data_IF_568564492684
#
_entry.id   IF_568564492684
#
_cell.length_a   1.000
_cell.length_b   1.000
_cell.length_c   1.000
_cell.angle_alpha   90.00
_cell.angle_beta   90.00
_cell.angle_gamma   90.00
#
_symmetry.space_group_name_H-M   'P 1'
#
loop_
_entity.id
_entity.type
_entity.pdbx_description
1 polymer ?
#
# COMPACT_ATOMS: atom_id res chain seq x y z
N UNK A 1 -0.65 41.98 1.33
CA UNK A 1 -1.82 41.34 0.15
C UNK A 1 -1.09 40.94 -1.12
N UNK A 2 -0.20 39.68 -0.97
CA UNK A 2 0.58 39.45 -2.48
C UNK A 2 -0.45 38.15 -2.76
N UNK A 3 -0.67 38.23 -4.20
CA UNK A 3 -1.19 37.28 -5.07
C UNK A 3 -0.40 35.96 -4.88
N UNK A 4 -0.79 34.75 -4.12
CA UNK A 4 -0.33 33.07 -4.53
C UNK A 4 -1.09 33.33 -5.98
N UNK A 5 0.04 32.90 -6.74
CA UNK A 5 0.00 32.34 -8.22
C UNK A 5 -0.94 30.77 -7.92
N UNK A 6 -2.19 30.96 -7.88
CA UNK A 6 -3.27 29.59 -8.37
C UNK A 6 -3.45 28.91 -9.81
N UNK A 7 -2.64 27.82 -9.49
CA UNK A 7 -3.28 26.98 -11.29
C UNK A 7 -1.93 26.80 -11.80
N UNK A 8 -0.91 25.81 -11.37
CA UNK A 8 -0.26 25.13 -12.55
C UNK A 8 -2.01 23.71 -13.08
N UNK A 9 -2.70 24.39 -13.93
CA UNK A 9 -3.93 23.39 -14.50
C UNK A 9 -2.80 22.44 -15.58
N UNK A 10 -2.76 21.18 -15.14
CA UNK A 10 -2.07 20.05 -16.02
C UNK A 10 -2.28 20.53 -17.38
N UNK A 11 -1.88 20.28 -18.29
CA UNK A 11 -2.47 20.50 -19.65
C UNK A 11 -3.43 19.63 -19.98
N UNK A 12 -3.99 19.83 -20.66
CA UNK A 12 -5.31 19.05 -21.05
C UNK A 12 -4.95 17.48 -21.76
N UNK A 13 -3.70 17.57 -22.53
CA UNK A 13 -3.00 16.28 -23.17
C UNK A 13 -2.54 15.15 -21.86
N UNK A 14 -2.42 15.63 -20.53
CA UNK A 14 -1.67 14.70 -19.41
C UNK A 14 -3.02 14.20 -18.65
N UNK A 15 -4.09 14.43 -18.77
CA UNK A 15 -5.31 13.90 -18.49
C UNK A 15 -6.12 12.75 -18.93
N UNK A 16 -5.97 13.11 -20.44
CA UNK A 16 -6.47 12.66 -21.31
C UNK A 16 -5.37 11.14 -21.18
N UNK A 17 -4.34 11.15 -21.18
CA UNK A 17 -3.15 10.04 -21.01
C UNK A 17 -3.76 9.42 -19.66
N UNK A 18 -3.78 10.03 -18.64
CA UNK A 18 -3.91 9.34 -17.26
C UNK A 18 -5.44 8.42 -17.41
N UNK A 19 -6.41 8.90 -18.30
CA UNK A 19 -7.78 8.50 -17.87
C UNK A 19 -7.29 7.47 -18.67
N UNK A 20 -6.89 7.45 -20.08
CA UNK A 20 -6.37 5.98 -20.94
C UNK A 20 -5.76 5.04 -19.95
N UNK A 21 -4.39 5.28 -19.38
CA UNK A 21 -3.70 4.87 -18.58
C UNK A 21 -4.58 4.06 -17.12
N UNK A 22 -6.33 4.70 -16.48
CA UNK A 22 -6.45 4.28 -15.66
C UNK A 22 -7.43 3.23 -16.79
N UNK A 23 -8.27 3.51 -17.96
CA UNK A 23 -9.15 1.93 -18.12
C UNK A 23 -8.18 1.10 -18.74
N UNK A 24 -6.90 1.15 -18.96
CA UNK A 24 -5.88 0.14 -19.23
C UNK A 24 -5.59 -0.41 -18.12
N UNK A 25 -5.59 -0.04 -17.51
CA UNK A 25 -5.33 -0.80 -15.46
C UNK A 25 -6.60 -1.61 -15.20
N UNK A 26 -7.70 -0.81 -15.38
CA UNK A 26 -9.24 -1.37 -15.06
C UNK A 26 -8.65 -2.89 -16.09
N UNK A 27 -8.99 -2.32 -17.19
CA UNK A 27 -8.55 -3.84 -18.50
C UNK A 27 -7.66 -5.01 -17.91
N UNK A 28 -6.65 -3.99 -17.77
CA UNK A 28 -5.55 -5.85 -16.92
C UNK A 28 -6.11 -6.54 -15.49
N UNK A 29 -6.40 -5.65 -14.82
CA UNK A 29 -6.92 -5.90 -13.63
C UNK A 29 -8.02 -6.99 -13.78
N UNK A 30 -9.20 -6.88 -14.82
CA UNK A 30 -10.42 -7.83 -15.32
C UNK A 30 -9.40 -8.79 -15.60
N UNK A 31 -8.66 -8.66 -16.58
CA UNK A 31 -7.75 -10.23 -17.40
C UNK A 31 -6.80 -10.76 -16.05
N UNK A 32 -6.41 -10.36 -15.17
CA UNK A 32 -5.69 -10.93 -14.32
C UNK A 32 -6.49 -11.55 -12.87
N UNK A 33 -7.74 -10.85 -12.74
CA UNK A 33 -8.66 -11.05 -11.80
C UNK A 33 -9.45 -12.83 -12.43
N UNK A 34 -9.94 -12.34 -13.43
CA UNK A 34 -10.53 -13.52 -14.18
C UNK A 34 -9.76 -15.01 -14.22
N UNK A 35 -8.12 -14.71 -14.30
CA UNK A 35 -7.02 -15.81 -14.38
C UNK A 35 -6.88 -16.24 -13.02
N UNK A 36 -7.26 -15.29 -11.69
CA UNK A 36 -6.95 -15.64 -10.58
C UNK A 36 -7.89 -16.55 -9.90
N UNK A 37 -9.39 -16.31 -10.44
CA UNK A 37 -10.17 -17.56 -10.21
C UNK A 37 -10.24 -18.87 -11.01
N UNK A 38 -9.35 -19.10 -12.66
CA UNK A 38 -9.31 -20.20 -12.96
C UNK A 38 -7.73 -20.56 -12.33
N UNK A 39 -6.17 -20.14 -11.95
CA UNK A 39 -5.35 -20.73 -11.50
C UNK A 39 -5.55 -21.37 -10.05
N UNK A 40 -6.28 -20.16 -9.22
CA UNK A 40 -6.52 -20.20 -7.95
C UNK A 40 -8.18 -21.42 -7.03
N UNK A 41 -8.42 -21.56 -7.86
CA UNK A 41 -9.55 -22.02 -7.91
C UNK A 41 -9.59 -23.30 -7.10
N UNK A 42 -8.24 -23.84 -6.36
CA UNK A 42 -8.03 -25.12 -5.56
C UNK A 42 -8.08 -24.39 -3.91
N UNK A 43 -8.37 -23.20 -3.86
CA UNK A 43 -8.76 -22.58 -2.79
C UNK A 43 -10.17 -22.41 -2.25
N UNK A 44 -10.84 -22.74 -1.47
CA UNK A 44 -12.30 -23.28 -0.64
C UNK A 44 -12.76 -21.79 -1.70
N UNK A 45 -12.74 -20.84 -1.29
CA UNK A 45 -12.94 -19.47 -1.42
C UNK A 45 -13.42 -18.54 -2.76
N UNK A 46 -13.25 -19.93 -3.66
CA UNK A 46 -12.82 -18.90 -5.26
C UNK A 46 -13.18 -20.21 -6.07
N UNK A 47 -14.31 -20.06 -6.92
CA UNK A 47 -15.57 -20.51 -7.75
C UNK A 47 -14.52 -20.51 -9.71
N UNK A 48 -14.51 -20.83 -10.16
CA UNK A 48 -14.00 -20.77 -11.14
C UNK A 48 -15.43 -20.97 -12.17
N UNK A 49 -16.09 -19.74 -12.79
CA UNK A 49 -17.00 -20.00 -13.60
C UNK A 49 -17.04 -18.51 -14.82
N UNK A 50 -17.05 -18.91 -16.10
CA UNK A 50 -16.72 -17.90 -17.34
C UNK A 50 -17.76 -17.41 -17.38
N UNK A 51 -19.33 -17.87 -17.22
CA UNK A 51 -20.62 -16.74 -17.02
C UNK A 51 -20.72 -16.35 -15.81
N UNK A 52 -19.93 -16.11 -15.11
CA UNK A 52 -19.06 -14.82 -14.10
C UNK A 52 -19.15 -13.72 -14.43
N UNK A 53 -18.06 -13.54 -16.12
CA UNK A 53 -17.48 -12.58 -15.90
C UNK A 53 -18.49 -11.22 -16.27
N UNK A 54 -19.16 -11.28 -17.25
CA UNK A 54 -19.93 -10.20 -17.26
C UNK A 54 -20.79 -10.03 -16.07
N UNK A 55 -21.72 -10.47 -15.14
CA UNK A 55 -21.70 -9.78 -13.90
C UNK A 55 -20.60 -9.36 -12.91
N UNK A 56 -19.63 -9.83 -13.02
CA UNK A 56 -18.74 -9.40 -12.38
C UNK A 56 -18.39 -8.16 -12.89
N UNK A 57 -17.83 -7.79 -13.84
CA UNK A 57 -17.81 -6.42 -14.60
C UNK A 57 -19.56 -5.45 -14.31
N UNK A 58 -20.09 -5.61 -14.40
CA UNK A 58 -21.50 -4.77 -14.36
C UNK A 58 -21.44 -4.34 -13.05
N UNK A 59 -20.62 -5.29 -11.89
CA UNK A 59 -20.88 -4.73 -10.47
C UNK A 59 -19.55 -4.05 -10.11
N UNK A 60 -18.35 -3.90 -11.05
CA UNK A 60 -17.84 -3.24 -10.99
C UNK A 60 -17.55 -1.79 -11.58
N UNK A 61 -17.94 -1.98 -12.57
CA UNK A 61 -18.59 -1.14 -13.27
C UNK A 61 -18.77 0.84 -12.62
N UNK A 62 -19.35 0.91 -11.89
CA UNK A 62 -19.19 1.90 -11.15
C UNK A 62 -18.32 2.46 -10.72
N UNK A 63 -17.23 1.69 -10.51
CA UNK A 63 -15.73 1.98 -10.32
C UNK A 63 -15.24 2.59 -11.43
N UNK A 64 -15.70 2.30 -12.62
CA UNK A 64 -14.79 3.02 -14.10
C UNK A 64 -15.45 3.97 -13.74
N UNK A 65 -16.31 5.02 -13.43
CA UNK A 65 -16.83 6.31 -13.25
C UNK A 65 -15.71 6.71 -12.43
N UNK A 66 -15.01 5.89 -11.01
CA UNK A 66 -14.33 6.67 -10.11
C UNK A 66 -12.97 7.19 -10.96
N UNK A 67 -12.58 6.22 -12.20
CA UNK A 67 -11.43 7.14 -13.00
C UNK A 67 -11.15 8.14 -13.11
N UNK A 68 -12.60 9.43 -13.55
CA UNK A 68 -12.28 10.50 -13.56
C UNK A 68 -11.89 10.90 -12.45
N UNK A 69 -12.25 10.60 -10.88
CA UNK A 69 -12.23 11.41 -10.26
C UNK A 69 -10.54 11.06 -10.02
N UNK A 70 -10.18 10.17 -10.26
CA UNK A 70 -8.73 10.23 -10.28
C UNK A 70 -7.91 11.31 -11.42
N UNK A 71 -8.41 11.29 -12.51
CA UNK A 71 -7.82 11.76 -13.39
C UNK A 71 -7.95 13.62 -12.95
N UNK A 72 -8.54 13.83 -12.37
CA UNK A 72 -9.10 15.51 -12.14
C UNK A 72 -8.32 15.76 -10.44
N UNK A 73 -8.47 14.98 -9.51
CA UNK A 73 -7.90 14.75 -8.19
C UNK A 73 -5.97 15.63 -8.41
N UNK A 74 -5.70 16.01 -7.45
CA UNK A 74 -3.87 16.57 -7.30
C UNK A 74 -3.44 15.38 -6.42
N UNK A 75 -2.46 15.27 -6.99
CA UNK A 75 -1.74 13.64 -6.42
C UNK A 75 -1.06 14.51 -4.75
N UNK A 76 -1.41 13.23 -4.06
CA UNK A 76 -1.51 13.76 -2.82
C UNK A 76 -0.44 11.96 -2.15
N UNK A 77 -0.24 12.17 -1.02
CA UNK A 77 -0.64 10.86 -0.57
C UNK A 77 -1.68 10.12 0.21
N UNK A 78 -3.05 11.05 0.03
CA UNK A 78 -4.18 10.37 0.26
C UNK A 78 -4.41 9.77 -1.65
N UNK A 79 -3.88 10.30 -3.00
CA UNK A 79 -3.90 10.00 -4.10
C UNK A 79 -3.33 8.43 -4.24
N UNK A 80 -2.14 8.21 -3.45
CA UNK A 80 -1.25 6.81 -3.65
C UNK A 80 -2.14 6.17 -2.78
N UNK A 81 -2.51 6.39 -1.61
CA UNK A 81 -3.05 5.47 -1.03
C UNK A 81 -4.46 5.56 -1.28
N UNK A 82 -5.44 5.89 -1.93
CA UNK A 82 -6.61 6.32 -2.53
C UNK A 82 -6.53 5.20 -3.68
N UNK A 83 -5.65 5.38 -4.50
CA UNK A 83 -5.28 4.28 -5.75
C UNK A 83 -5.53 3.11 -5.57
N UNK A 84 -3.97 2.92 -4.52
CA UNK A 84 -4.47 1.25 -3.40
C UNK A 84 -5.65 0.83 -3.39
N UNK A 85 -6.68 1.56 -2.12
CA UNK A 85 -7.72 1.21 -2.00
C UNK A 85 -8.81 0.85 -3.08
N UNK A 86 -8.73 2.01 -4.02
CA UNK A 86 -9.33 1.65 -5.19
C UNK A 86 -9.51 0.40 -6.20
N UNK A 87 -8.22 0.00 -5.86
CA UNK A 87 -7.56 -1.14 -6.41
C UNK A 87 -8.37 -2.53 -5.73
N UNK A 88 -7.64 -2.20 -4.06
CA UNK A 88 -8.81 -3.33 -3.32
C UNK A 88 -10.34 -3.42 -3.51
N UNK A 89 -10.77 -2.39 -3.51
CA UNK A 89 -12.39 -2.52 -4.21
C UNK A 89 -12.51 -2.75 -5.04
N UNK A 90 -11.87 -2.76 -6.20
CA UNK A 90 -12.46 -3.23 -7.75
C UNK A 90 -12.12 -4.85 -7.44
N UNK A 91 -11.10 -5.25 -7.29
CA UNK A 91 -11.04 -6.65 -6.84
C UNK A 91 -11.91 -7.06 -6.26
N UNK A 92 -12.37 -6.88 -4.74
CA UNK A 92 -13.07 -7.67 -4.41
C UNK A 92 -14.97 -7.58 -4.76
N UNK A 93 -15.26 -6.72 -5.86
CA UNK A 93 -16.37 -6.08 -6.29
C UNK A 93 -16.36 -7.15 -7.43
N UNK A 94 -15.13 -7.15 -8.13
CA UNK A 94 -14.91 -8.29 -9.09
C UNK A 94 -15.16 -9.89 -8.67
N UNK A 95 -14.22 -10.15 -8.25
CA UNK A 95 -13.88 -11.29 -7.28
C UNK A 95 -15.55 -12.18 -6.06
N UNK A 96 -16.00 -11.11 -5.79
CA UNK A 96 -17.44 -11.34 -4.99
C UNK A 96 -18.39 -12.20 -6.14
N UNK A 97 -18.09 -12.13 -7.01
CA UNK A 97 -19.10 -13.06 -8.18
C UNK A 97 -18.80 -14.54 -8.25
N UNK A 98 -17.38 -14.80 -7.87
CA UNK A 98 -16.68 -15.99 -7.92
C UNK A 98 -16.49 -16.72 -6.67
N UNK A 99 -16.93 -15.89 -5.55
CA UNK A 99 -16.75 -15.91 -3.97
C UNK A 99 -18.03 -17.61 -3.95
N UNK A 100 -17.26 -18.49 -2.90
CA UNK A 100 -18.52 -19.67 -2.51
C UNK A 100 -18.87 -19.43 -1.00
N UNK A 101 -18.13 -17.68 -0.34
CA UNK A 101 -18.29 -17.98 0.76
C UNK A 101 -20.45 -17.33 1.17
N UNK A 102 -20.73 -17.81 2.12
CA UNK A 102 -22.01 -17.69 2.69
C UNK A 102 -22.53 -16.53 3.64
N UNK A 103 -22.12 -15.58 2.86
CA UNK A 103 -22.84 -14.37 3.20
C UNK A 103 -23.60 -13.31 2.32
N UNK A 104 -24.14 -12.09 2.52
CA UNK A 104 -24.64 -11.24 2.51
C UNK A 104 -23.55 -10.35 0.92
N UNK A 105 -23.39 -10.58 0.20
CA UNK A 105 -22.40 -10.17 -1.00
C UNK A 105 -23.01 -9.34 -1.38
N UNK A 106 -24.53 -8.99 -1.62
CA UNK A 106 -25.01 -7.42 -2.08
C UNK A 106 -24.38 -6.40 -1.17
N UNK A 107 -25.08 -6.65 0.19
CA UNK A 107 -24.46 -5.82 1.43
C UNK A 107 -23.30 -5.47 1.37
N UNK A 108 -22.87 -6.80 1.31
CA UNK A 108 -21.20 -6.19 1.33
C UNK A 108 -20.37 -5.78 0.14
N UNK A 109 -20.70 -5.29 -0.76
CA UNK A 109 -20.80 -5.10 -2.20
C UNK A 109 -20.68 -3.21 -2.19
N UNK A 110 -22.24 -3.25 -1.93
CA UNK A 110 -22.83 -1.94 -1.50
C UNK A 110 -21.91 -1.04 -0.04
N UNK A 111 -21.26 -2.15 0.94
CA UNK A 111 -20.65 -0.99 2.09
C UNK A 111 -18.97 -0.83 1.47
N UNK A 112 -18.86 -1.80 0.83
CA UNK A 112 -17.33 -1.86 0.39
C UNK A 112 -17.17 -0.81 -0.66
N UNK A 113 -18.19 -0.79 -1.77
CA UNK A 113 -18.21 0.98 -2.75
C UNK A 113 -18.61 1.80 -1.96
N UNK A 114 -19.68 1.94 -0.70
CA UNK A 114 -19.38 3.42 0.03
C UNK A 114 -18.35 3.51 0.89
N UNK A 115 -17.41 2.85 1.80
CA UNK A 115 -16.74 2.61 2.32
C UNK A 115 -15.16 3.69 1.37
N UNK A 116 -15.72 2.90 0.07
CA UNK A 116 -14.44 3.54 -0.54
C UNK A 116 -14.92 5.34 -0.96
N UNK A 117 -15.69 5.41 -1.26
CA UNK A 117 -16.26 6.39 -1.78
C UNK A 117 -16.00 7.59 -0.20
N UNK A 118 -16.56 6.85 0.93
CA UNK A 118 -16.36 7.88 2.13
C UNK A 118 -14.78 7.94 2.69
N UNK A 119 -13.84 7.04 2.00
CA UNK A 119 -12.48 7.39 2.23
C UNK A 119 -11.82 8.40 1.18
N UNK A 120 -12.09 8.06 0.07
CA UNK A 120 -11.59 9.00 -1.02
C UNK A 120 -11.86 10.44 -1.21
N UNK A 121 -12.91 10.57 -0.46
CA UNK A 121 -14.03 12.23 -0.56
C UNK A 121 -12.87 13.15 0.24
N UNK A 122 -12.64 12.61 1.78
CA UNK A 122 -11.53 13.63 2.32
C UNK A 122 -10.25 12.80 1.62
N UNK A 123 -9.94 12.43 1.48
CA UNK A 123 -8.47 11.52 1.38
C UNK A 123 -7.85 12.78 -0.23
N UNK A 124 -8.58 12.50 -1.25
CA UNK A 124 -8.27 13.55 -2.33
C UNK A 124 -8.69 15.04 -2.59
N UNK A 125 -9.56 15.53 -1.94
CA UNK A 125 -9.99 16.87 -1.79
C UNK A 125 -9.77 17.52 -1.00
N UNK A 126 -8.69 17.47 0.63
CA UNK A 126 -8.90 17.68 1.53
C UNK A 126 -7.11 18.09 1.48
N UNK A 127 -7.02 19.11 1.23
CA UNK A 127 -5.31 19.17 0.74
C UNK A 127 -4.42 20.30 1.41
N UNK A 128 -5.45 20.81 1.73
CA UNK A 128 -5.10 22.95 2.17
C UNK A 128 -3.86 22.27 3.36
N UNK A 129 -2.78 23.61 3.19
CA UNK A 129 -1.69 23.49 3.82
C UNK A 129 -1.78 23.61 5.80
N UNK A 130 -1.07 23.19 6.31
CA UNK A 130 -1.15 23.22 7.53
C UNK A 130 0.19 24.53 7.80
N UNK A 131 0.17 25.27 8.65
CA UNK A 131 0.96 26.06 8.96
C UNK A 131 2.13 25.53 9.81
N UNK A 132 3.46 25.34 8.69
CA UNK A 132 4.41 25.06 9.93
C UNK A 132 5.52 25.93 10.70
N UNK A 133 4.93 25.66 12.30
CA UNK A 133 5.71 26.04 13.50
C UNK A 133 7.12 25.74 13.93
N UNK A 134 7.30 24.31 13.30
CA UNK A 134 9.01 23.52 13.29
C UNK A 134 9.31 23.65 12.03
N UNK A 135 10.23 23.64 11.59
CA UNK A 135 10.79 23.88 10.29
C UNK A 135 12.21 23.14 10.88
N UNK A 136 12.94 21.98 10.14
CA UNK A 136 14.31 21.85 10.15
C UNK A 136 15.06 22.35 9.16
N UNK A 137 16.27 22.91 9.41
CA UNK A 137 17.67 23.39 8.51
C UNK A 137 18.18 22.65 7.87
N UNK A 138 18.12 22.94 6.44
CA UNK A 138 19.10 21.65 5.49
C UNK A 138 20.31 21.23 5.97
N UNK A 139 20.88 21.75 7.13
CA UNK A 139 21.93 20.72 8.06
C UNK A 139 21.42 20.27 9.35
N UNK A 140 19.75 20.26 10.08
CA UNK A 140 19.39 19.41 10.75
C UNK A 140 18.43 18.50 9.66
N UNK A 141 18.28 18.98 8.74
CA UNK A 141 17.58 17.20 7.93
C UNK A 141 18.05 16.45 7.71
N UNK A 142 19.61 16.89 7.01
CA UNK A 142 21.00 15.72 6.87
C UNK A 142 21.16 15.19 8.22
N UNK A 143 20.93 15.87 9.65
CA UNK A 143 21.81 15.15 10.68
C UNK A 143 20.64 13.73 11.20
N UNK A 144 19.37 14.38 10.79
CA UNK A 144 18.17 13.30 10.98
C UNK A 144 18.09 12.05 10.06
N UNK A 145 18.46 12.78 8.76
CA UNK A 145 18.71 11.39 7.82
C UNK A 145 20.12 10.54 7.96
N UNK A 146 20.99 11.47 9.05
CA UNK A 146 22.11 10.37 8.71
C UNK A 146 22.11 9.55 10.50
N UNK A 147 21.10 9.69 11.47
CA UNK A 147 20.60 9.54 12.73
C UNK A 147 19.73 8.10 11.81
N UNK A 148 18.86 8.28 11.24
CA UNK A 148 17.88 7.37 10.43
C UNK A 148 18.88 5.87 10.12
N UNK A 149 20.36 6.16 9.25
CA UNK A 149 21.10 4.89 8.75
C UNK A 149 21.43 4.47 9.71
N UNK A 150 22.29 5.63 10.96
CA UNK A 150 23.03 4.95 11.99
C UNK A 150 21.63 4.21 12.88
N UNK A 151 21.24 4.44 13.20
CA UNK A 151 19.91 3.70 14.09
C UNK A 151 19.68 2.16 13.37
N UNK A 152 19.50 2.37 11.69
CA UNK A 152 19.07 1.17 10.79
C UNK A 152 20.23 0.27 11.12
N UNK A 153 21.48 1.08 10.79
CA UNK A 153 22.49 -0.45 10.74
C UNK A 153 22.69 -0.67 12.46
N UNK A 154 22.62 -0.33 13.28
CA UNK A 154 22.37 -0.53 15.33
C UNK A 154 21.75 -1.66 14.60
N UNK A 155 20.34 -1.22 14.98
CA UNK A 155 19.42 -2.44 14.49
C UNK A 155 19.59 -3.81 13.76
N UNK A 156 19.93 -3.48 12.54
CA UNK A 156 20.67 -4.74 11.92
C UNK A 156 21.41 -5.30 12.32
N UNK A 157 22.50 -4.83 13.11
CA UNK A 157 23.82 -5.35 13.82
C UNK A 157 23.04 -6.59 15.17
N UNK A 158 22.15 -5.69 15.81
CA UNK A 158 21.55 -6.22 16.81
C UNK A 158 20.13 -7.12 16.96
N UNK A 159 19.83 -7.39 15.31
CA UNK A 159 18.90 -8.07 15.02
C UNK A 159 19.24 -9.71 14.45
N UNK A 160 20.90 -9.17 14.04
CA UNK A 160 21.93 -9.92 13.41
C UNK A 160 22.36 -11.20 14.70
N UNK A 161 22.53 -10.65 15.90
CA UNK A 161 22.29 -11.84 17.05
C UNK A 161 21.06 -12.91 17.22
N UNK A 162 19.92 -11.97 16.89
CA UNK A 162 18.71 -13.08 17.35
C UNK A 162 18.46 -14.40 15.41
N UNK A 163 19.15 -13.51 14.72
CA UNK A 163 18.61 -14.36 13.12
C UNK A 163 19.07 -13.62 11.93
N UNK A 164 20.59 -14.32 11.67
CA UNK A 164 21.20 -14.00 10.37
C UNK A 164 21.37 -14.90 9.21
N UNK A 165 20.40 -15.03 8.42
CA UNK A 165 20.33 -16.54 7.37
C UNK A 165 19.59 -15.83 5.93
N UNK A 166 20.35 -16.48 4.90
CA UNK A 166 20.15 -15.83 3.24
C UNK A 166 19.17 -17.60 2.90
N UNK A 167 18.10 -17.42 2.90
CA UNK A 167 17.26 -18.14 2.36
C UNK A 167 16.38 -17.69 1.35
N UNK A 168 15.81 -18.62 0.44
CA UNK A 168 15.15 -18.57 -0.59
C UNK A 168 14.00 -18.31 -0.82
N UNK A 169 13.00 -17.63 -1.92
CA UNK A 169 12.22 -16.82 -1.44
C UNK A 169 10.79 -18.20 -1.04
N UNK A 170 10.98 -19.41 -1.24
CA UNK A 170 9.91 -20.89 -0.94
C UNK A 170 10.33 -21.00 0.16
N UNK A 171 11.63 -20.80 0.86
CA UNK A 171 11.67 -20.90 2.60
C UNK A 171 11.58 -20.96 3.29
N UNK A 172 10.96 -19.03 3.03
CA UNK A 172 10.89 -17.76 4.13
C UNK A 172 10.05 -18.25 5.28
N UNK A 173 9.12 -18.97 4.85
CA UNK A 173 7.76 -19.06 5.52
C UNK A 173 8.09 -20.58 6.89
N UNK A 174 9.33 -21.03 6.54
CA UNK A 174 9.77 -22.71 7.60
C UNK A 174 10.34 -21.52 8.15
N UNK A 175 11.29 -20.78 7.76
CA UNK A 175 12.22 -20.04 9.02
C UNK A 175 11.92 -19.41 9.56
N UNK A 176 11.04 -18.38 9.16
CA UNK A 176 10.29 -16.90 9.35
C UNK A 176 9.66 -17.26 10.65
N UNK A 177 8.58 -18.32 10.53
CA UNK A 177 7.93 -18.51 11.67
C UNK A 177 8.41 -19.11 13.06
N UNK A 178 9.67 -19.39 13.12
CA UNK A 178 10.68 -19.70 14.35
C UNK A 178 11.33 -18.37 14.83
N UNK A 179 11.34 -17.13 13.96
CA UNK A 179 11.81 -15.95 14.71
C UNK A 179 10.96 -14.92 15.72
N UNK A 180 11.36 -15.19 16.35
CA UNK A 180 11.03 -13.70 17.86
C UNK A 180 11.91 -13.20 17.91
N UNK A 181 11.38 -11.75 17.91
CA UNK A 181 12.58 -10.54 18.40
C UNK A 181 12.13 -9.94 19.65
N UNK A 182 12.68 -9.33 20.65
CA UNK A 182 11.93 -8.40 21.50
C UNK A 182 11.11 -7.51 21.01
N UNK A 183 10.16 -6.93 21.68
CA UNK A 183 9.52 -6.11 21.22
C UNK A 183 9.89 -4.77 20.62
N UNK A 184 10.78 -4.13 21.12
CA UNK A 184 11.30 -2.60 20.87
C UNK A 184 11.77 -2.95 19.73
N UNK A 185 12.86 -4.22 19.61
CA UNK A 185 13.31 -4.80 18.04
C UNK A 185 12.82 -4.60 17.00
N UNK A 186 11.55 -5.62 17.20
CA UNK A 186 10.62 -5.80 16.38
C UNK A 186 9.89 -3.50 15.51
N UNK A 187 9.59 -3.75 16.73
CA UNK A 187 9.12 -2.10 16.27
C UNK A 187 9.59 -1.15 15.57
N UNK A 188 10.93 -1.49 16.05
CA UNK A 188 12.38 -0.71 14.97
C UNK A 188 12.43 -0.65 13.90
N UNK A 189 12.50 -2.64 13.59
CA UNK A 189 12.67 -3.14 12.33
C UNK A 189 11.49 -2.36 11.64
N UNK A 190 10.29 -2.72 11.74
CA UNK A 190 9.12 -2.26 11.08
C UNK A 190 8.82 -0.79 10.84
N UNK A 191 9.29 0.21 11.81
CA UNK A 191 9.17 1.82 11.50
C UNK A 191 10.40 1.93 10.37
N UNK A 192 11.77 1.23 10.51
CA UNK A 192 13.36 1.64 9.71
C UNK A 192 12.59 1.17 7.97
N UNK A 193 12.26 -0.20 7.96
CA UNK A 193 11.92 -0.55 6.98
C UNK A 193 11.09 0.06 6.56
N UNK A 194 9.55 0.28 6.89
CA UNK A 194 8.40 0.61 6.11
C UNK A 194 8.42 2.36 6.11
N UNK A 195 9.04 2.68 6.38
CA UNK A 195 9.15 4.25 6.58
C UNK A 195 10.26 5.28 6.89
N UNK A 196 11.18 5.01 7.77
CA UNK A 196 12.37 5.98 7.93
C UNK A 196 13.29 5.77 6.84
N UNK A 197 13.77 4.28 6.85
CA UNK A 197 14.98 4.01 4.96
C UNK A 197 14.17 4.56 4.26
N UNK A 198 12.80 4.61 3.63
CA UNK A 198 12.22 4.70 2.25
C UNK A 198 12.51 6.81 2.29
N UNK A 199 12.48 7.08 3.64
CA UNK A 199 12.39 8.46 3.97
C UNK A 199 13.15 9.38 3.64
N UNK A 200 14.58 8.24 4.73
CA UNK A 200 16.19 8.68 4.46
C UNK A 200 16.37 8.72 2.53
N UNK A 201 15.96 7.71 2.11
CA UNK A 201 16.49 7.35 0.34
C UNK A 201 15.76 8.32 -0.38
N UNK A 202 14.75 9.20 -0.21
CA UNK A 202 14.16 10.16 -0.51
C UNK A 202 14.89 11.09 -0.49
N UNK A 203 14.61 11.55 0.95
CA UNK A 203 15.63 13.13 1.48
C UNK A 203 17.09 13.00 0.88
N UNK A 204 18.06 11.48 0.79
CA UNK A 204 19.15 11.47 0.38
C UNK A 204 19.05 12.26 -1.51
N UNK A 205 18.14 12.01 -2.18
CA UNK A 205 18.04 12.26 -3.24
C UNK A 205 17.51 13.49 -3.44
N UNK A 206 16.63 14.04 -3.01
CA UNK A 206 16.43 15.67 -2.80
C UNK A 206 17.44 16.45 -2.35
N UNK A 207 18.54 15.76 -1.52
CA UNK A 207 19.72 16.76 -1.33
C UNK A 207 21.18 16.56 -2.46
N UNK A 208 20.54 15.76 -3.27
CA UNK A 208 21.96 15.62 -4.46
C UNK A 208 22.73 14.43 -4.15
N UNK A 209 22.65 13.67 -2.77
CA UNK A 209 23.39 12.67 -2.22
C UNK A 209 23.04 11.06 -2.70
N UNK A 210 23.40 10.99 -3.99
CA UNK A 210 23.29 9.64 -4.28
C UNK A 210 23.39 8.43 -3.47
N UNK A 211 24.68 8.51 -3.23
CA UNK A 211 25.68 7.10 -2.69
C UNK A 211 25.15 6.97 -0.74
N UNK A 212 24.45 8.30 -0.86
CA UNK A 212 23.85 8.35 0.79
C UNK A 212 22.25 7.71 1.09
N UNK A 213 22.13 7.62 -0.78
CA UNK A 213 20.60 7.22 -0.94
C UNK A 213 20.77 5.87 -1.47
N UNK A 214 21.57 5.52 -2.05
CA UNK A 214 21.96 3.95 -1.95
C UNK A 214 22.17 3.19 -0.74
N UNK A 215 23.03 3.91 0.24
CA UNK A 215 23.14 3.14 1.26
C UNK A 215 21.67 2.68 2.19
N UNK A 216 20.86 3.54 1.94
CA UNK A 216 19.47 3.35 2.58
C UNK A 216 18.60 2.49 1.77
N UNK A 217 19.18 2.25 0.61
CA UNK A 217 18.28 1.09 0.17
C UNK A 217 18.98 -0.31 0.35
N UNK A 218 20.58 0.06 0.59
CA UNK A 218 21.66 -1.70 1.19
C UNK A 218 20.71 -1.89 2.51
N UNK A 219 20.61 -1.23 3.18
CA UNK A 219 20.39 -1.37 4.42
C UNK A 219 18.85 -1.95 4.63
N UNK A 220 17.95 -1.23 3.58
CA UNK A 220 16.29 -1.93 3.49
C UNK A 220 17.37 -3.32 3.19
N UNK A 221 17.71 -3.81 2.27
CA UNK A 221 18.26 -5.41 1.62
C UNK A 221 18.90 -5.94 2.84
N UNK A 222 19.62 -5.03 3.55
CA UNK A 222 19.98 -5.85 5.03
C UNK A 222 19.19 -6.49 6.19
N UNK A 223 18.03 -6.23 5.90
CA UNK A 223 17.07 -6.24 6.83
C UNK A 223 16.29 -8.03 6.80
N UNK A 224 16.31 -8.03 4.97
CA UNK A 224 16.07 -9.58 4.66
C UNK A 224 16.82 -10.24 5.08
N UNK A 225 17.95 -10.68 5.26
CA UNK A 225 18.94 -11.72 6.39
C UNK A 225 18.27 -11.78 7.48
N UNK A 226 17.84 -10.58 8.08
CA UNK A 226 17.23 -10.59 9.92
C UNK A 226 15.98 -11.38 9.88
N UNK A 227 14.89 -10.92 9.47
CA UNK A 227 13.94 -10.44 9.08
C UNK A 227 12.79 -11.27 8.34
N UNK A 228 13.66 -12.27 7.20
CA UNK A 228 12.80 -13.02 6.59
C UNK A 228 11.77 -12.36 5.90
N UNK A 229 11.51 -11.41 5.40
CA UNK A 229 10.44 -10.67 5.14
C UNK A 229 10.08 -10.15 3.83
N UNK A 230 9.63 -10.56 2.85
CA UNK A 230 9.45 -10.36 1.80
C UNK A 230 9.56 -8.72 1.49
N UNK A 231 8.61 -8.01 2.43
CA UNK A 231 8.60 -6.51 2.39
C UNK A 231 10.56 -5.93 2.10
N UNK A 232 11.06 -6.60 3.04
CA UNK A 232 12.67 -5.93 3.58
C UNK A 232 13.34 -6.65 2.09
N UNK A 233 13.20 -7.63 1.24
CA UNK A 233 13.77 -8.42 0.28
C UNK A 233 13.64 -7.10 -0.91
N UNK A 234 12.16 -6.70 -1.30
CA UNK A 234 11.50 -6.47 -2.40
C UNK A 234 11.79 -4.55 -1.92
N UNK A 235 11.23 -4.30 -1.07
CA UNK A 235 11.45 -2.82 -0.85
C UNK A 235 12.47 -1.92 -1.49
N UNK A 236 13.48 -2.39 -1.46
CA UNK A 236 14.73 -1.94 -2.16
C UNK A 236 14.12 -1.85 -3.93
N UNK A 237 14.28 -2.43 -4.58
CA UNK A 237 13.80 -2.62 -5.60
C UNK A 237 12.38 -1.88 -6.07
N UNK A 238 11.54 -2.09 -5.16
CA UNK A 238 10.36 -1.27 -5.63
C UNK A 238 11.00 0.42 -5.11
N UNK A 239 11.55 1.08 -4.38
CA UNK A 239 11.91 2.26 -4.13
C UNK A 239 12.52 2.84 -5.25
N UNK A 240 13.74 2.18 -5.69
CA UNK A 240 14.31 2.43 -7.07
C UNK A 240 13.31 2.54 -8.45
N UNK A 241 12.27 1.90 -8.64
CA UNK A 241 11.67 1.67 -9.64
C UNK A 241 10.48 2.91 -9.40
N UNK A 242 9.95 3.44 -8.35
CA UNK A 242 9.29 4.37 -8.17
C UNK A 242 10.13 5.23 -8.79
N UNK A 243 11.22 5.68 -7.75
CA UNK A 243 12.24 6.55 -8.23
C UNK A 243 12.36 7.02 -9.46
N UNK A 244 13.07 5.55 -10.48
CA UNK A 244 12.94 5.54 -11.48
C UNK A 244 11.19 6.21 -12.72
N UNK A 245 10.14 5.65 -12.38
CA UNK A 245 9.15 6.04 -13.08
C UNK A 245 8.78 7.75 -12.67
N UNK A 246 8.83 8.13 -11.49
CA UNK A 246 8.87 9.53 -10.86
C UNK A 246 9.92 10.54 -11.28
N UNK A 247 10.99 9.94 -12.26
CA UNK A 247 12.01 11.06 -12.90
C UNK A 247 11.19 11.10 -13.97
N UNK A 248 10.45 10.11 -14.87
CA UNK A 248 10.62 10.24 -16.48
C UNK A 248 8.71 10.82 -16.54
N UNK A 249 7.97 10.15 -15.68
CA UNK A 249 6.53 10.68 -15.64
C UNK A 249 6.08 12.00 -14.86
N UNK A 250 5.26 12.26 -14.49
CA UNK A 250 3.99 13.03 -14.05
C UNK A 250 3.68 11.61 -12.26
N UNK A 251 3.85 12.46 -11.12
CA UNK A 251 3.81 11.75 -9.93
C UNK A 251 2.03 10.76 -9.86
N UNK A 252 1.38 11.79 -10.71
CA UNK A 252 -0.25 10.44 -10.45
C UNK A 252 -0.09 9.39 -11.85
N UNK A 253 0.60 9.77 -12.62
CA UNK A 253 1.14 8.85 -14.24
C UNK A 253 2.18 7.60 -13.52
N UNK A 254 3.20 8.11 -12.96
CA UNK A 254 3.65 7.25 -11.79
C UNK A 254 3.03 5.73 -11.09
N UNK A 255 2.07 6.23 -10.05
CA UNK A 255 0.84 5.87 -9.26
C UNK A 255 0.40 4.79 -10.35
N UNK A 256 0.08 5.23 -11.42
CA UNK A 256 -0.87 4.37 -12.45
C UNK A 256 -0.10 3.27 -12.51
N UNK A 257 1.06 3.57 -13.16
CA UNK A 257 2.06 2.54 -13.87
C UNK A 257 2.36 1.68 -13.14
N UNK A 258 3.15 2.21 -11.83
CA UNK A 258 3.47 0.92 -10.96
C UNK A 258 2.92 -0.05 -10.27
N UNK A 259 1.46 0.23 -10.75
CA UNK A 259 0.53 -1.35 -10.50
C UNK A 259 0.64 -1.67 -12.05
N UNK A 260 0.29 -1.03 -13.07
CA UNK A 260 -0.12 -1.40 -14.45
C UNK A 260 1.24 -2.17 -14.77
N UNK A 261 2.32 -1.90 -14.78
CA UNK A 261 3.34 -2.41 -15.55
C UNK A 261 3.33 -3.68 -14.49
N UNK A 262 3.74 -4.21 -13.62
CA UNK A 262 3.99 -5.10 -12.89
C UNK A 262 2.95 -6.33 -13.36
N UNK A 263 1.59 -5.88 -13.49
CA UNK A 263 0.77 -6.72 -13.29
C UNK A 263 0.32 -6.99 -15.31
N UNK A 264 0.61 -5.87 -15.82
CA UNK A 264 0.18 -6.56 -17.37
C UNK A 264 1.56 -7.47 -17.79
N UNK A 265 2.93 -7.52 -17.26
CA UNK A 265 4.10 -8.12 -17.40
C UNK A 265 3.46 -9.63 -17.38
N UNK A 266 2.65 -9.43 -15.72
CA UNK A 266 1.71 -11.07 -15.59
C UNK A 266 0.99 -11.78 -16.46
N UNK A 267 -0.07 -10.84 -16.85
CA UNK A 267 -0.93 -11.25 -17.84
C UNK A 267 -0.35 -11.56 -19.33
N UNK A 268 0.69 -10.82 -20.21
CA UNK A 268 1.01 -11.01 -20.75
C UNK A 268 2.36 -12.33 -21.17
N UNK A 269 2.65 -12.78 -20.05
CA UNK A 269 3.00 -14.33 -19.69
C UNK A 269 1.74 -15.22 -19.63
N UNK A 270 0.66 -15.23 -19.58
CA UNK A 270 -0.43 -15.98 -20.24
C UNK A 270 -0.53 -16.86 -21.93
N UNK A 271 -0.27 -16.23 -22.66
CA UNK A 271 -0.06 -16.93 -23.70
C UNK A 271 1.16 -17.90 -23.96
N UNK A 272 2.24 -17.30 -23.42
CA UNK A 272 3.48 -17.96 -23.33
C UNK A 272 3.19 -19.16 -22.66
N UNK A 273 2.83 -19.54 -21.50
CA UNK A 273 2.18 -21.02 -20.75
C UNK A 273 1.45 -21.22 -21.80
N UNK A 274 0.17 -20.90 -22.13
CA UNK A 274 -0.90 -21.64 -22.85
C UNK A 274 -0.13 -22.40 -24.40
N UNK A 275 0.74 -21.66 -24.82
CA UNK A 275 1.47 -22.39 -25.55
C UNK A 275 2.84 -23.20 -25.27
N UNK A 276 2.75 -23.59 -24.22
CA UNK A 276 3.84 -24.70 -23.48
C UNK A 276 5.12 -23.51 -23.75
N UNK A 277 5.30 -22.12 -24.31
CA UNK A 277 6.85 -21.62 -24.77
C UNK A 277 7.35 -21.53 -22.73
N UNK A 278 6.44 -21.44 -21.95
CA UNK A 278 7.02 -20.70 -20.83
C UNK A 278 6.39 -22.10 -19.54
N UNK A 279 7.46 -22.24 -18.71
CA UNK A 279 7.20 -23.40 -17.84
C UNK A 279 6.14 -23.05 -17.06
N UNK A 280 5.07 -23.83 -16.41
CA UNK A 280 4.11 -23.27 -15.46
C UNK A 280 4.70 -22.78 -13.71
N UNK A 281 5.48 -23.52 -13.24
CA UNK A 281 6.32 -23.28 -12.50
C UNK A 281 7.12 -21.50 -12.34
N UNK A 282 7.58 -21.48 -13.53
CA UNK A 282 7.69 -19.78 -13.73
C UNK A 282 6.83 -18.56 -13.57
N UNK A 283 6.00 -19.02 -14.55
CA UNK A 283 4.26 -18.48 -14.69
C UNK A 283 4.05 -18.31 -13.41
N UNK A 284 3.88 -19.57 -12.56
CA UNK A 284 3.13 -19.59 -10.86
C UNK A 284 3.75 -18.51 -9.85
N UNK A 285 5.30 -18.33 -10.51
CA UNK A 285 6.31 -17.92 -9.70
C UNK A 285 5.89 -15.85 -9.42
N UNK A 286 5.95 -15.73 -10.59
CA UNK A 286 5.35 -14.35 -10.86
C UNK A 286 3.95 -14.03 -10.54
N UNK A 287 3.31 -14.52 -11.46
CA UNK A 287 1.62 -14.56 -11.68
C UNK A 287 1.46 -14.51 -9.98
N UNK A 288 1.48 -15.51 -9.45
CA UNK A 288 1.21 -15.78 -7.82
C UNK A 288 1.89 -14.30 -6.81
N UNK A 289 2.99 -14.04 -7.26
CA UNK A 289 3.66 -12.96 -6.43
C UNK A 289 3.28 -11.94 -6.62
N UNK A 290 3.01 -11.18 -8.11
CA UNK A 290 2.55 -10.14 -8.67
C UNK A 290 0.94 -10.31 -8.97
N UNK A 291 0.43 -10.93 -9.63
CA UNK A 291 -1.01 -10.57 -10.09
C UNK A 291 -2.00 -10.94 -9.23
N UNK A 292 -1.60 -12.68 -8.02
CA UNK A 292 -2.53 -12.98 -7.38
C UNK A 292 -1.99 -11.88 -5.56
N UNK A 293 -0.80 -11.51 -5.37
CA UNK A 293 -0.70 -11.08 -3.99
C UNK A 293 -1.21 -9.57 -4.34
N UNK A 294 -0.85 -8.77 -5.64
CA UNK A 294 -1.00 -7.40 -5.09
C UNK A 294 -2.33 -7.00 -5.13
N UNK A 295 -2.99 -8.11 -6.06
CA UNK A 295 -4.60 -7.07 -6.05
C UNK A 295 -5.68 -8.60 -5.37
N UNK A 296 -5.60 -9.41 -6.06
CA UNK A 296 -6.51 -10.34 -5.78
C UNK A 296 -6.57 -10.96 -4.08
N UNK A 297 -5.63 -11.19 -3.26
CA UNK A 297 -5.50 -11.53 -2.07
C UNK A 297 -5.86 -10.15 -0.98
N UNK A 298 -5.35 -8.51 -1.21
CA UNK A 298 -6.18 -7.98 -0.45
C UNK A 298 -7.80 -7.92 -0.44
N UNK A 299 -8.27 -7.96 -2.00
CA UNK A 299 -9.69 -8.11 -2.34
C UNK A 299 -10.28 -9.06 -1.29
N UNK A 300 -9.79 -10.62 -1.91
CA UNK A 300 -10.55 -11.43 -1.13
C UNK A 300 -10.15 -11.31 0.55
N UNK A 301 -9.24 -10.89 1.13
CA UNK A 301 -9.03 -10.48 2.57
C UNK A 301 -10.88 -9.44 2.68
N UNK A 302 -11.34 -8.98 2.16
CA UNK A 302 -12.59 -7.90 2.33
C UNK A 302 -13.42 -9.12 2.04
N UNK A 303 -13.14 -10.01 1.55
CA UNK A 303 -15.02 -11.24 1.22
C UNK A 303 -14.44 -12.31 2.54
N UNK A 304 -13.45 -12.40 2.87
CA UNK A 304 -13.41 -13.29 4.31
C UNK A 304 -13.96 -12.88 5.55
N UNK A 305 -13.07 -11.42 5.71
CA UNK A 305 -13.64 -10.78 6.79
C UNK A 305 -15.30 -10.71 6.90
N UNK A 306 -16.01 -10.63 5.78
CA UNK A 306 -17.32 -10.50 5.36
C UNK A 306 -18.24 -11.67 5.78
N UNK A 307 -16.98 -12.66 5.22
CA UNK A 307 -18.14 -13.28 6.01
C UNK A 307 -18.12 -14.04 6.97
N UNK A 308 -16.96 -14.30 7.77
CA UNK A 308 -16.46 -14.46 9.40
C UNK A 308 -17.28 -13.55 10.17
N UNK A 309 -17.21 -12.17 10.21
CA UNK A 309 -18.03 -11.32 10.58
C UNK A 309 -19.65 -11.32 10.68
N UNK A 310 -19.93 -11.77 9.30
CA UNK A 310 -21.48 -11.79 9.52
C UNK A 310 -21.61 -12.60 10.29
N UNK A 311 -21.25 -13.79 11.04
CA UNK A 311 -21.70 -14.80 11.77
C UNK A 311 -20.87 -14.81 13.15
N UNK A 312 -19.99 -14.14 13.79
CA UNK A 312 -19.38 -13.76 14.63
C UNK A 312 -18.88 -12.31 15.14
N UNK A 313 -19.00 -11.89 16.40
CA UNK A 313 -18.74 -11.06 17.60
C UNK A 313 -17.87 -10.00 16.58
N UNK A 314 -18.71 -8.82 16.38
CA UNK A 314 -17.63 -7.51 16.17
C UNK A 314 -16.55 -7.22 17.26
N UNK A 315 -15.17 -6.48 16.38
CA UNK A 315 -14.02 -6.70 18.03
C UNK A 315 -14.47 -5.27 18.55
N UNK A 316 -14.91 -4.16 17.35
CA UNK A 316 -15.12 -3.11 17.94
C UNK A 316 -14.50 -1.86 18.35
N UNK A 317 -13.31 -2.25 17.58
CA UNK A 317 -11.96 -1.49 17.74
C UNK A 317 -10.99 -1.92 19.03
N UNK A 318 -11.05 -3.23 19.14
CA UNK A 318 -10.52 -3.88 20.37
C UNK A 318 -8.83 -4.13 20.27
N UNK A 319 -8.97 -4.31 18.88
CA UNK A 319 -7.44 -4.64 18.43
C UNK A 319 -6.32 -3.87 18.53
N UNK A 320 -7.21 -2.62 18.89
CA UNK A 320 -6.36 -1.03 19.21
C UNK A 320 -5.75 -0.74 20.56
N UNK A 321 -4.46 -1.32 20.83
CA UNK A 321 -4.03 -1.51 22.50
C UNK A 321 -4.74 -0.46 23.37
N UNK A 322 -4.67 0.68 22.73
CA UNK A 322 -5.25 2.05 23.77
C UNK A 322 -6.89 1.61 24.01
N UNK A 323 -7.48 1.21 22.69
CA UNK A 323 -9.03 0.89 23.42
C UNK A 323 -9.16 -0.50 24.21
N UNK A 324 -8.35 -1.38 24.26
CA UNK A 324 -8.21 -2.72 24.56
C UNK A 324 -8.79 -2.75 25.92
N UNK A 325 -8.34 -1.01 27.12
CA UNK A 325 -8.79 -0.87 27.80
C UNK A 325 -9.88 -0.56 28.50
N UNK A 326 -10.68 0.12 27.58
CA UNK A 326 -12.19 -0.10 27.51
C UNK A 326 -13.19 -0.72 26.96
N UNK A 327 -12.70 -1.91 25.64
CA UNK A 327 -13.92 -2.73 25.45
C UNK A 327 -13.40 -4.13 25.73
N UNK A 328 -13.78 -5.26 25.88
CA UNK A 328 -13.50 -6.41 26.12
C UNK A 328 -13.28 -6.81 24.70
N UNK A 329 -12.43 -7.64 24.42
CA UNK A 329 -12.21 -8.25 23.34
C UNK A 329 -12.72 -9.77 23.03
N UNK A 330 -13.52 -10.42 22.04
CA UNK A 330 -13.87 -11.16 22.20
C UNK A 330 -13.08 -12.51 21.36
N UNK A 331 -11.50 -12.09 20.74
CA UNK A 331 -10.62 -12.86 20.30
C UNK A 331 -9.17 -12.61 20.80
N UNK A 332 -8.82 -13.45 21.44
CA UNK A 332 -7.25 -13.54 21.74
C UNK A 332 -6.30 -13.32 21.11
N UNK A 333 -6.54 -14.20 19.94
CA UNK A 333 -5.38 -14.06 18.49
C UNK A 333 -5.37 -12.93 17.80
N UNK A 334 -4.61 -12.36 16.80
CA UNK A 334 -4.16 -11.45 16.22
C UNK A 334 -5.32 -12.39 14.82
N UNK A 335 -6.35 -11.22 14.46
CA UNK A 335 -7.42 -11.84 13.32
C UNK A 335 -6.70 -12.26 12.05
N UNK A 336 -5.92 -12.22 11.66
CA UNK A 336 -4.76 -12.32 10.53
C UNK A 336 -4.68 -14.16 11.01
N UNK A 337 -4.57 -14.52 12.40
CA UNK A 337 -4.21 -15.92 12.43
C UNK A 337 -5.41 -16.82 12.71
N UNK A 338 -6.21 -15.73 12.94
CA UNK A 338 -8.26 -16.81 13.14
C UNK A 338 -8.52 -17.16 12.00
N UNK A 339 -8.35 -15.68 11.13
CA UNK A 339 -8.68 -15.85 9.01
C UNK A 339 -7.95 -17.38 8.82
N UNK A 340 -6.19 -17.20 8.85
CA UNK A 340 -6.02 -17.95 8.46
C UNK A 340 -6.14 -19.45 9.07
N UNK A 341 -6.59 -19.94 9.72
CA UNK A 341 -6.82 -20.89 10.67
C UNK A 341 -9.17 -21.77 9.80
N UNK A 342 -9.37 -20.18 10.06
CA UNK A 342 -11.15 -20.97 9.55
C UNK A 342 -11.13 -20.94 8.14
N UNK A 343 -9.83 -20.36 7.40
CA UNK A 343 -10.18 -20.77 5.55
C UNK A 343 -8.85 -21.28 5.62
N UNK A 344 -7.82 -21.58 5.75
CA UNK A 344 -6.66 -22.60 5.82
C UNK A 344 -5.67 -21.77 4.43
N UNK A 345 -5.77 -20.35 4.30
CA UNK A 345 -4.67 -19.67 3.32
C UNK A 345 -3.82 -18.58 3.46
N UNK A 346 -3.24 -19.23 4.31
CA UNK A 346 -2.36 -18.91 5.64
C UNK A 346 -2.70 -17.08 6.12
N UNK A 347 -1.81 -16.97 6.67
CA UNK A 347 -2.08 -15.18 7.49
C UNK A 347 -2.25 -14.02 6.16
N UNK A 348 -3.73 -14.06 6.45
CA UNK A 348 -4.50 -13.13 5.89
C UNK A 348 -4.14 -11.66 6.61
N UNK A 349 -3.41 -10.85 6.55
CA UNK A 349 -3.62 -9.81 6.86
C UNK A 349 -4.48 -8.66 6.30
N UNK A 350 -5.15 -7.87 6.56
CA UNK A 350 -6.28 -6.42 5.91
C UNK A 350 -5.89 -5.67 6.01
N UNK A 351 -6.15 -4.64 5.21
CA UNK A 351 -6.46 -3.20 5.72
C UNK A 351 -7.30 -2.86 6.36
N UNK A 352 -7.70 -1.28 6.13
CA UNK A 352 -8.12 -0.97 6.79
C UNK A 352 -10.09 -0.89 6.47
N UNK A 353 -10.62 -1.44 5.53
CA UNK A 353 -11.68 -1.42 5.20
C UNK A 353 -12.31 -2.85 6.00
N UNK A 354 -11.09 -4.00 5.87
CA UNK A 354 -11.67 -5.02 6.41
C UNK A 354 -11.99 -4.99 8.22
N UNK A 355 -10.47 -4.31 8.67
CA UNK A 355 -10.03 -4.33 9.69
C UNK A 355 -11.00 -3.30 10.96
N UNK A 356 -10.83 -2.19 10.65
CA UNK A 356 -11.41 -1.24 11.14
C UNK A 356 -12.71 -0.67 10.48
N UNK A 357 -13.00 -1.51 9.62
CA UNK A 357 -14.35 -1.19 8.85
C UNK A 357 -15.34 -2.63 9.48
N UNK A 358 -15.32 -3.57 8.39
CA UNK A 358 -15.98 -4.65 8.68
C UNK A 358 -15.89 -5.71 10.05
N UNK A 359 -14.61 -5.51 10.49
CA UNK A 359 -14.57 -6.58 11.63
C UNK A 359 -14.73 -5.24 13.06
N UNK A 360 -14.52 -4.04 12.80
CA UNK A 360 -14.78 -3.38 14.17
C UNK A 360 -16.42 -2.93 14.22
N UNK A 361 -16.64 -2.57 12.77
CA UNK A 361 -18.16 -2.03 12.79
C UNK A 361 -19.52 -3.14 12.01
N UNK A 362 -19.14 -3.72 11.45
CA UNK A 362 -19.47 -4.68 10.57
C UNK A 362 -19.76 -4.05 9.30
N UNK A 363 -20.41 -4.69 8.55
CA UNK A 363 -20.86 -4.16 7.11
C UNK A 363 -21.37 -2.85 6.63
N UNK A 364 -22.28 -2.56 8.12
CA UNK A 364 -22.86 -1.49 7.86
C UNK A 364 -22.44 -0.51 8.40
N UNK A 365 -21.79 -0.51 8.99
CA UNK A 365 -21.10 0.62 9.88
C UNK A 365 -19.28 0.84 9.29
N UNK A 366 -19.57 -0.41 8.19
CA UNK A 366 -17.68 0.00 7.71
C UNK A 366 -17.34 1.61 7.33
N UNK A 367 -17.93 1.98 6.59
CA UNK A 367 -18.36 3.14 5.95
C UNK A 367 -17.91 4.50 6.66
N UNK A 368 -18.22 4.41 8.27
CA UNK A 368 -17.70 5.01 8.87
C UNK A 368 -16.83 4.94 8.86
N UNK A 369 -15.88 3.90 9.75
CA UNK A 369 -14.64 3.72 9.68
C UNK A 369 -14.30 4.10 9.02
N UNK A 370 -14.61 3.92 7.24
CA UNK A 370 -13.62 4.09 5.99
C UNK A 370 -13.50 6.29 6.06
N UNK A 371 -14.23 6.45 6.63
CA UNK A 371 -14.58 8.12 7.05
C UNK A 371 -13.63 8.79 7.55
N UNK A 372 -13.39 8.25 8.63
CA UNK A 372 -12.25 7.97 9.76
C UNK A 372 -10.92 8.26 9.34
N UNK A 373 -10.34 7.12 8.57
CA UNK A 373 -9.57 6.98 8.25
C UNK A 373 -9.08 7.88 6.80
N UNK A 374 -10.24 8.67 5.75
CA UNK A 374 -9.70 8.98 5.02
C UNK A 374 -9.50 10.45 5.75
N UNK A 375 -10.13 11.41 6.67
CA UNK A 375 -10.38 12.13 7.47
C UNK A 375 -8.50 12.48 7.76
N UNK A 376 -8.03 11.00 8.33
CA UNK A 376 -6.90 11.16 8.55
C UNK A 376 -5.66 11.46 7.74
N UNK A 377 -6.13 10.52 6.45
CA UNK A 377 -5.16 11.11 5.37
C UNK A 377 -5.42 11.98 4.63
N UNK A 378 -6.76 13.11 5.05
CA UNK A 378 -6.91 14.62 4.41
C UNK A 378 -5.76 15.01 5.61
N UNK A 379 -6.15 14.86 6.58
CA UNK A 379 -4.81 15.51 7.82
C UNK A 379 -3.19 15.42 7.51
N UNK A 380 -2.91 14.02 6.99
CA UNK A 380 -1.66 13.85 6.51
C UNK A 380 -1.51 14.71 5.47
N UNK A 381 -2.23 14.40 4.15
CA UNK A 381 -1.31 15.47 3.24
C UNK A 381 -2.00 16.86 3.25
N UNK A 382 -2.75 17.56 4.31
CA UNK A 382 -2.14 19.08 5.13
C UNK A 382 -0.94 18.97 5.64
N UNK A 383 -0.54 18.11 6.87
CA UNK A 383 0.76 17.92 6.89
C UNK A 383 2.35 17.97 5.55
N UNK A 384 2.08 17.38 4.81
CA UNK A 384 3.16 17.25 3.64
C UNK A 384 2.80 17.93 2.30
N UNK A 385 1.63 18.75 2.02
CA UNK A 385 1.34 19.77 1.26
C UNK A 385 2.78 20.89 1.15
N UNK A 386 3.09 21.00 -0.19
CA UNK A 386 4.41 22.38 -0.39
C UNK A 386 5.68 21.78 -0.55
N UNK A 387 5.57 20.08 -0.26
CA UNK A 387 6.31 19.21 -0.51
C UNK A 387 6.12 18.81 -1.85
N UNK A 388 7.80 18.41 -2.54
CA UNK A 388 7.96 18.01 -4.07
C UNK A 388 6.73 16.58 -4.46
N UNK A 389 5.88 16.51 -5.24
CA UNK A 389 5.21 15.03 -5.57
C UNK A 389 5.97 14.02 -5.22
N UNK A 390 7.00 14.09 -6.16
CA UNK A 390 8.17 12.94 -6.37
C UNK A 390 8.84 12.42 -4.64
N UNK A 391 8.69 13.46 -3.98
CA UNK A 391 9.54 13.09 -2.83
C UNK A 391 8.38 12.40 -1.97
N UNK A 392 7.11 13.04 -1.91
CA UNK A 392 5.95 12.13 -1.38
C UNK A 392 6.06 10.69 -1.57
N UNK A 393 6.19 10.53 -3.20
CA UNK A 393 5.83 9.12 -3.97
C UNK A 393 6.88 8.16 -3.65
N UNK A 394 8.07 8.45 -3.58
CA UNK A 394 9.30 7.73 -3.35
C UNK A 394 8.94 7.41 -1.54
N UNK A 395 9.26 8.49 -0.81
CA UNK A 395 9.57 8.66 0.64
C UNK A 395 7.97 7.97 1.26
N UNK A 396 6.79 7.86 0.52
CA UNK A 396 5.52 6.80 0.56
C UNK A 396 5.47 5.26 0.37
N UNK A 397 6.40 5.39 -0.49
CA UNK A 397 6.21 4.02 -1.71
C UNK A 397 6.16 2.82 -0.79
N UNK A 398 6.84 2.35 -0.18
CA UNK A 398 6.89 1.21 1.21
C UNK A 398 5.43 1.06 1.98
N UNK A 399 5.53 2.36 2.80
CA UNK A 399 4.68 2.33 3.76
C UNK A 399 2.90 2.05 2.76
N UNK A 400 3.03 2.56 1.97
CA UNK A 400 1.43 2.52 1.18
C UNK A 400 1.20 1.12 0.71
N UNK A 401 2.17 0.28 0.34
CA UNK A 401 2.27 -1.50 -0.05
C UNK A 401 1.92 -2.37 1.59
N UNK A 402 2.46 -1.03 2.58
CA UNK A 402 2.10 -1.69 3.91
C UNK A 402 0.78 -1.73 4.22
N UNK A 403 -0.06 -0.73 4.21
CA UNK A 403 -1.40 0.36 4.64
C UNK A 403 -2.46 -0.20 3.83
N UNK A 404 -1.82 -1.25 2.52
CA UNK A 404 -2.86 -1.86 1.90
C UNK A 404 -3.62 -3.33 2.31
N UNK A 405 -2.31 -3.87 3.11
CA UNK A 405 -1.86 -5.21 3.73
C UNK A 405 -2.29 -4.98 5.10
N UNK A 406 -2.21 -4.10 5.52
CA UNK A 406 -1.90 -4.05 7.45
C UNK A 406 -3.21 -3.16 7.97
N UNK A 407 -3.61 -3.21 9.01
CA UNK A 407 -4.96 -2.27 9.71
C UNK A 407 -3.83 -0.86 9.44
N UNK A 408 -4.42 0.27 8.94
CA UNK A 408 -4.05 1.63 9.23
C UNK A 408 -3.94 1.86 10.88
N UNK A 409 -4.71 1.85 12.07
CA UNK A 409 -4.23 2.00 13.23
C UNK A 409 -2.95 1.04 13.59
N UNK A 410 -2.55 -0.24 13.10
CA UNK A 410 -1.40 -0.62 13.14
C UNK A 410 -0.14 -0.21 12.62
N UNK A 411 -0.23 0.58 11.14
CA UNK A 411 0.41 1.09 10.08
C UNK A 411 1.10 2.47 10.81
N UNK A 412 0.11 3.28 11.68
CA UNK A 412 0.28 4.33 12.28
C UNK A 412 1.61 4.18 13.31
N UNK A 413 1.64 3.14 14.05
CA UNK A 413 2.69 3.29 15.22
C UNK A 413 3.54 1.82 14.87
N UNK A 414 3.32 0.59 14.14
CA UNK A 414 4.32 -0.28 13.97
C UNK A 414 5.21 -0.36 13.06
N UNK A 415 4.39 0.51 11.99
CA UNK A 415 4.99 0.94 10.94
C UNK A 415 5.70 1.75 10.49
N UNK A 416 5.79 2.90 11.80
CA UNK A 416 6.30 4.06 11.43
C UNK A 416 5.72 5.11 10.77
N UNK A 417 4.23 5.15 10.43
CA UNK A 417 3.36 6.19 9.42
C UNK A 417 3.73 7.49 10.00
N UNK A 418 3.58 7.28 11.85
CA UNK A 418 3.07 8.56 12.31
C UNK A 418 4.29 9.39 12.40
N UNK A 419 5.50 8.59 12.37
CA UNK A 419 6.91 9.02 12.62
C UNK A 419 7.15 9.81 11.14
N UNK A 420 6.67 9.29 9.85
CA UNK A 420 7.27 9.72 8.75
C UNK A 420 6.14 10.52 8.63
N UNK A 421 4.85 10.91 8.88
CA UNK A 421 4.33 12.11 8.77
C UNK A 421 4.71 13.41 9.49
N UNK A 422 5.25 13.52 11.10
CA UNK A 422 5.75 14.39 11.68
C UNK A 422 6.78 15.16 10.69
N UNK A 423 7.92 13.57 10.05
CA UNK A 423 9.09 14.38 9.44
C UNK A 423 8.77 15.25 8.31
N UNK A 424 7.52 14.83 7.56
CA UNK A 424 6.60 15.80 6.36
C UNK A 424 6.27 17.05 6.94
N UNK A 425 5.81 16.92 7.90
CA UNK A 425 5.53 18.45 8.30
C UNK A 425 6.66 19.26 9.17
N UNK A 426 7.84 18.52 9.53
CA UNK A 426 8.95 19.17 9.89
C UNK A 426 10.27 19.63 9.10
N UNK A 427 9.76 19.25 7.53
CA UNK A 427 10.89 19.20 6.24
C UNK A 427 10.58 20.40 5.92
N UNK A 428 11.97 21.09 5.61
CA UNK A 428 11.66 22.38 4.56
C UNK A 428 11.45 22.11 3.22
N UNK A 429 10.57 22.86 2.82
CA UNK A 429 10.02 22.86 1.51
C UNK A 429 10.87 23.38 0.34
N UNK A 430 11.67 24.12 0.53
CA UNK A 430 12.74 24.70 -0.76
C UNK A 430 13.76 23.83 -1.07
N UNK A 431 13.97 22.33 -1.31
CA UNK A 431 14.88 21.43 -0.87
C UNK A 431 15.22 21.34 -2.73
N UNK A 432 14.37 21.61 -3.62
CA UNK A 432 14.16 21.29 -4.82
C UNK A 432 15.37 22.19 -5.81
N UNK A 433 15.01 23.75 -5.01
CA UNK A 433 15.24 24.76 -5.97
C UNK A 433 17.12 24.80 -6.18
N UNK A 434 17.80 24.40 -5.60
CA UNK A 434 19.29 23.99 -5.50
C UNK A 434 19.52 22.89 -6.66
N UNK A 435 19.09 21.74 -6.69
CA UNK A 435 19.55 20.72 -7.44
C UNK A 435 19.30 21.33 -9.31
N UNK A 436 18.32 21.93 -9.16
CA UNK A 436 18.36 22.98 -10.54
C UNK A 436 18.78 23.71 -10.93
N UNK A 437 19.49 24.57 -10.19
CA UNK A 437 20.46 25.79 -10.40
C UNK A 437 21.99 25.47 -10.25
N UNK A 438 22.21 24.02 -10.31
CA UNK A 438 23.66 23.50 -10.25
C UNK A 438 24.05 22.51 -11.83
N UNK A 439 22.42 22.27 -12.48
CA UNK A 439 22.39 21.82 -13.58
C UNK A 439 22.48 22.65 -15.12
N UNK A 440 22.21 24.48 -14.61
CA UNK A 440 22.12 25.36 -15.11
C UNK A 440 23.76 25.71 -15.20
N UNK A 441 24.80 25.72 -14.03
CA UNK A 441 26.30 25.96 -14.11
C UNK A 441 26.96 24.93 -14.55
N UNK A 442 26.69 23.90 -15.13
CA UNK A 442 27.76 22.64 -15.47
C UNK A 442 27.21 22.73 -17.28
#
# INVERSE_FOLDING_TARGET
>A
MTDIPITSKAPPRGRITLLALLYLYIAACCVSLTHVTYYYRGYDVLSYNPAQFFPALLVAAPLGALAFVFAFARFSFGYLLGFGSYTIVFGYLFLAKSSTLDYDHRLGSISAFVSLLAFLVPALFITAPIKQRFVLSKAGLERVLALILLASLVIVVVGAFFNFRLVGIADIYTFRNQLEFPAPVRYAIGNLVSALLPFAFAGYLALGKPWKALAALVLIGLFYPVTLTKLALFTPGWLAFLWLLARYVEPRIAVVLSLLLPISIGDALLPLVAHGTLSYDHFIGYFGTINFRMIAVPSLALDLYGDFFSHHDLTYFCQIHVLKRFVSCPYSEYLSVIMSKTYDLGAVNASLFATEGVASLGLKGAPLAALACGLLTAFVNRLSQGLPPRFILVSAGALAQVMMNVPFSTSLLTNGAAALFLLWYVMPRDIDDDASTDRRRS
#
